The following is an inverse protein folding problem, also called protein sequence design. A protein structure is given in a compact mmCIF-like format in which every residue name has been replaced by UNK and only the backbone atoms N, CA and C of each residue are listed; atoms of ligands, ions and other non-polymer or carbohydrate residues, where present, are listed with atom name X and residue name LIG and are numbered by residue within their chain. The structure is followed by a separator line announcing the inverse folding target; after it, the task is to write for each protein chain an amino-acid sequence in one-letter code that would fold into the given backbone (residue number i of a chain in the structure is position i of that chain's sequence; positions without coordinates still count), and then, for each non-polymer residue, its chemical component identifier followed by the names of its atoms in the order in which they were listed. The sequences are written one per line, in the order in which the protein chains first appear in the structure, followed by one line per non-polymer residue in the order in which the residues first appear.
data_IF_428258745191
#
_entry.id   IF_428258745191
#
_cell.length_a   1.000
_cell.length_b   1.000
_cell.length_c   1.000
_cell.angle_alpha   90.00
_cell.angle_beta   90.00
_cell.angle_gamma   90.00
#
_symmetry.space_group_name_H-M   'P 1'
#
loop_
_entity.id
_entity.type
_entity.pdbx_description
1 polymer ?
#
# COMPACT_ATOMS: atom_id res chain seq x y z
N UNK A 1 14.13 13.34 1.58
CA UNK A 1 12.57 13.43 1.44
C UNK A 1 12.16 13.09 3.09
N UNK A 2 11.44 13.75 4.25
CA UNK A 2 11.86 13.54 5.38
C UNK A 2 10.20 12.36 5.60
N UNK A 3 10.44 11.49 6.05
CA UNK A 3 9.48 10.32 6.55
C UNK A 3 7.95 10.77 7.44
N UNK A 4 7.40 11.86 6.78
CA UNK A 4 6.44 12.31 7.40
C UNK A 4 5.21 11.04 7.39
N UNK A 5 5.57 9.92 6.51
CA UNK A 5 4.62 9.42 6.26
C UNK A 5 4.52 7.88 7.69
N UNK A 6 5.34 7.88 8.40
CA UNK A 6 5.69 6.97 9.32
C UNK A 6 4.83 7.52 10.51
N UNK A 7 5.19 8.75 11.14
CA UNK A 7 4.80 9.92 11.94
C UNK A 7 2.92 10.16 11.40
N UNK A 8 2.74 10.12 10.21
CA UNK A 8 1.26 10.44 9.90
C UNK A 8 0.67 9.09 10.51
N UNK A 9 0.88 7.86 10.15
CA UNK A 9 0.17 6.58 10.10
C UNK A 9 0.08 6.42 11.58
N UNK A 10 1.42 7.15 12.76
CA UNK A 10 1.11 6.60 13.63
C UNK A 10 0.28 7.92 14.90
N UNK A 11 0.19 9.17 14.17
CA UNK A 11 -0.94 10.25 14.44
C UNK A 11 -2.24 9.59 14.29
N UNK A 12 -2.67 9.21 13.07
CA UNK A 12 -4.00 8.84 12.42
C UNK A 12 -4.26 7.32 13.46
N UNK A 13 -3.07 6.72 13.71
CA UNK A 13 -3.51 4.62 14.37
C UNK A 13 -2.99 4.58 15.57
N UNK A 14 -2.32 5.38 16.11
CA UNK A 14 -1.33 4.84 17.30
C UNK A 14 -0.11 4.88 17.11
N UNK A 15 0.87 5.49 18.03
CA UNK A 15 2.29 4.72 18.15
C UNK A 15 2.66 3.03 18.19
N UNK A 16 3.52 2.62 17.41
CA UNK A 16 3.38 0.65 17.24
C UNK A 16 2.54 0.67 16.47
N UNK A 17 2.07 1.12 15.73
CA UNK A 17 0.84 -0.12 14.96
C UNK A 17 1.13 -0.94 13.53
N UNK A 18 2.41 0.06 13.18
CA UNK A 18 3.16 -0.40 11.82
C UNK A 18 3.38 -1.68 12.44
N UNK A 19 3.18 -2.94 11.85
CA UNK A 19 3.48 -4.22 12.47
C UNK A 19 4.56 -4.53 11.27
N UNK A 20 5.09 -4.39 10.12
CA UNK A 20 5.82 -4.77 9.15
C UNK A 20 5.84 -3.43 8.09
N UNK A 21 7.26 -2.71 7.73
CA UNK A 21 7.10 -2.30 6.49
C UNK A 21 8.15 -2.63 5.46
N UNK A 22 7.89 -2.84 4.23
CA UNK A 22 8.05 -3.49 2.84
C UNK A 22 8.89 -2.16 1.74
N UNK A 23 10.59 -2.44 1.36
CA UNK A 23 10.37 -1.30 0.53
C UNK A 23 10.70 -1.88 -0.85
N UNK A 24 10.00 -1.46 -1.97
CA UNK A 24 10.19 -2.31 -3.05
C UNK A 24 11.12 -1.24 -3.73
N UNK A 25 12.94 -1.44 -4.39
CA UNK A 25 13.19 -0.83 -5.63
C UNK A 25 13.18 -1.09 -6.91
N UNK A 26 13.50 -0.42 -7.72
CA UNK A 26 13.47 -0.21 -9.34
C UNK A 26 15.00 -0.28 -9.90
N UNK A 27 15.68 -0.79 -8.63
CA UNK A 27 16.72 -1.33 -9.21
C UNK A 27 18.29 -0.79 -8.78
N UNK A 28 19.30 -0.63 -8.31
CA UNK A 28 20.80 -0.91 -8.35
C UNK A 28 21.52 -0.37 -9.96
N UNK A 29 22.02 1.05 -10.03
CA UNK A 29 22.28 1.30 -11.44
C UNK A 29 24.01 0.53 -11.15
N UNK A 30 24.53 -0.27 -12.05
CA UNK A 30 25.76 -0.92 -12.25
C UNK A 30 27.00 -0.01 -12.05
N UNK A 31 27.16 1.63 -12.72
CA UNK A 31 28.20 2.20 -13.10
C UNK A 31 27.37 3.86 -12.33
N UNK A 32 28.01 4.11 -11.30
CA UNK A 32 27.73 5.37 -11.36
C UNK A 32 28.39 6.01 -12.24
N UNK A 33 28.18 6.63 -13.48
CA UNK A 33 29.76 7.25 -14.05
C UNK A 33 30.15 8.42 -13.74
N UNK A 34 31.02 8.68 -13.52
CA UNK A 34 31.63 10.37 -13.25
C UNK A 34 31.40 11.40 -14.29
N UNK A 35 30.58 12.27 -14.28
CA UNK A 35 30.64 12.86 -15.28
C UNK A 35 31.76 13.56 -15.52
N UNK A 36 31.84 13.32 -17.03
CA UNK A 36 33.00 13.09 -18.00
C UNK A 36 33.27 14.81 -18.11
N UNK A 37 34.47 15.05 -17.83
CA UNK A 37 35.07 16.39 -18.28
C UNK A 37 35.59 16.18 -19.32
N UNK A 38 34.73 16.27 -20.71
CA UNK A 38 35.33 16.63 -21.85
C UNK A 38 34.29 17.66 -22.42
N UNK A 39 34.85 18.33 -23.48
CA UNK A 39 34.29 19.35 -24.56
C UNK A 39 33.35 19.16 -24.97
N UNK A 40 31.93 18.38 -25.01
CA UNK A 40 30.65 18.03 -25.25
C UNK A 40 29.61 19.59 -25.34
N UNK A 41 28.78 19.75 -25.74
CA UNK A 41 28.18 21.19 -26.02
C UNK A 41 27.11 20.61 -24.94
N UNK A 42 27.00 22.52 -25.06
CA UNK A 42 25.79 22.84 -23.48
C UNK A 42 24.83 21.70 -23.62
N UNK A 43 24.15 21.04 -24.38
CA UNK A 43 23.20 19.77 -24.48
C UNK A 43 23.25 18.63 -23.96
N UNK A 44 24.48 18.04 -24.20
CA UNK A 44 25.12 17.32 -23.42
C UNK A 44 25.46 17.05 -22.22
N UNK A 45 25.89 18.29 -21.61
CA UNK A 45 26.22 18.42 -19.84
C UNK A 45 24.80 18.94 -19.20
N UNK A 46 23.72 19.07 -20.18
CA UNK A 46 22.42 19.41 -19.49
C UNK A 46 21.79 17.69 -19.45
N UNK A 47 22.08 17.35 -20.32
CA UNK A 47 21.56 15.44 -20.33
C UNK A 47 22.01 15.00 -18.86
N UNK A 48 23.65 14.89 -19.20
CA UNK A 48 24.45 14.49 -17.97
C UNK A 48 23.98 15.10 -16.60
N UNK A 49 23.85 15.75 -16.31
CA UNK A 49 23.56 17.26 -15.59
C UNK A 49 22.07 16.43 -14.80
N UNK A 50 20.65 16.20 -15.67
CA UNK A 50 19.51 16.03 -15.51
C UNK A 50 19.67 13.95 -14.89
N UNK A 51 20.34 13.14 -15.46
CA UNK A 51 20.66 12.02 -14.62
C UNK A 51 21.84 11.88 -13.71
N UNK A 52 22.76 12.64 -13.92
CA UNK A 52 23.47 12.38 -12.39
C UNK A 52 22.44 13.32 -11.28
N UNK A 53 21.63 14.31 -11.50
CA UNK A 53 20.64 14.55 -10.50
C UNK A 53 19.15 13.34 -10.17
N UNK A 54 18.93 13.13 -11.21
CA UNK A 54 17.91 12.05 -10.94
C UNK A 54 18.20 10.81 -10.30
N UNK A 55 19.80 10.40 -10.33
CA UNK A 55 21.14 9.67 -9.74
C UNK A 55 20.91 9.60 -7.92
N UNK A 56 21.42 11.42 -7.94
CA UNK A 56 21.55 11.72 -6.84
C UNK A 56 20.09 12.57 -6.10
N UNK A 57 19.13 12.49 -6.27
CA UNK A 57 17.93 13.18 -5.81
C UNK A 57 16.97 11.83 -5.80
N UNK A 58 17.18 10.67 -6.22
CA UNK A 58 16.97 9.09 -6.20
C UNK A 58 17.89 8.90 -5.47
N UNK A 59 18.29 9.11 -4.22
CA UNK A 59 19.53 8.47 -2.96
C UNK A 59 18.45 7.68 -2.44
N UNK A 60 18.25 6.54 -3.34
CA UNK A 60 17.07 5.37 -2.41
C UNK A 60 17.85 4.38 -1.67
N UNK A 61 19.02 4.53 -1.39
CA UNK A 61 19.51 3.64 -0.48
C UNK A 61 19.98 4.69 0.70
N UNK A 62 20.13 6.08 0.52
CA UNK A 62 19.99 7.07 1.76
C UNK A 62 18.61 7.03 2.22
N UNK A 63 17.57 6.52 1.66
CA UNK A 63 16.32 6.50 1.78
C UNK A 63 15.87 5.19 2.37
N UNK A 64 16.74 4.28 2.23
CA UNK A 64 16.96 3.30 2.69
C UNK A 64 17.41 3.02 4.44
N UNK A 65 18.41 3.48 4.20
CA UNK A 65 18.96 3.66 5.43
C UNK A 65 18.45 4.29 6.83
N UNK A 66 17.91 5.21 6.31
CA UNK A 66 16.65 6.16 6.92
C UNK A 66 15.66 5.42 7.29
N UNK A 67 15.10 4.80 6.40
CA UNK A 67 14.27 4.07 6.69
C UNK A 67 13.83 3.19 7.65
N UNK A 68 15.37 1.98 7.63
CA UNK A 68 15.53 0.74 8.27
C UNK A 68 16.25 1.53 9.93
N UNK A 69 16.69 2.90 9.53
CA UNK A 69 16.94 3.21 11.46
C UNK A 69 15.43 3.58 12.19
N UNK A 70 14.67 4.48 11.14
CA UNK A 70 12.82 4.44 11.70
C UNK A 70 12.17 3.40 12.33
N UNK A 71 12.82 2.14 11.54
CA UNK A 71 11.89 0.92 12.20
C UNK A 71 12.76 0.30 12.57
N UNK A 72 14.02 0.45 13.33
CA UNK A 72 14.53 -0.74 14.07
C UNK A 72 14.07 -0.39 15.33
N UNK A 73 13.67 -1.09 15.91
CA UNK A 73 13.09 -1.91 16.97
C UNK A 73 12.10 -1.22 17.39
N UNK A 74 11.23 -0.86 15.78
CA UNK A 74 9.65 -0.88 16.02
C UNK A 74 8.40 -1.95 15.25
N UNK A 75 9.51 -1.64 14.20
CA UNK A 75 8.50 -3.26 13.15
C UNK A 75 9.69 -3.84 12.43
N UNK A 76 8.98 -4.98 11.50
CA UNK A 76 10.28 -6.08 10.62
C UNK A 76 9.89 -4.90 9.24
N UNK A 77 11.33 -4.51 8.81
CA UNK A 77 11.88 -3.71 7.28
C UNK A 77 12.20 -4.96 6.60
N UNK A 78 11.97 -4.87 5.71
CA UNK A 78 11.98 -5.74 4.56
C UNK A 78 12.27 -4.72 3.03
N UNK A 79 13.98 -4.68 2.41
CA UNK A 79 13.77 -4.10 1.62
C UNK A 79 14.02 -5.73 0.20
N UNK A 80 13.56 -5.13 -0.86
CA UNK A 80 13.31 -5.59 -1.91
C UNK A 80 13.90 -4.98 -3.31
N UNK A 81 15.31 -4.84 -3.54
CA UNK A 81 15.98 -4.19 -4.60
C UNK A 81 16.84 -5.30 -5.37
N UNK A 82 16.25 -4.91 -7.04
CA UNK A 82 16.97 -5.78 -7.69
C UNK A 82 18.49 -5.42 -8.23
N UNK A 83 19.54 -6.29 -7.96
CA UNK A 83 20.71 -5.91 -8.14
C UNK A 83 21.23 -6.22 -9.34
N UNK A 84 21.51 -5.83 -10.39
CA UNK A 84 22.07 -6.01 -11.82
C UNK A 84 21.80 -5.27 -13.08
N UNK A 85 21.89 -3.86 -12.62
CA UNK A 85 21.57 -2.79 -13.37
C UNK A 85 20.38 -2.35 -14.04
N UNK A 86 19.29 -2.94 -13.32
CA UNK A 86 18.09 -2.48 -13.64
C UNK A 86 18.03 -0.64 -13.49
N UNK A 87 18.63 -0.61 -12.42
CA UNK A 87 18.65 0.96 -12.19
C UNK A 87 19.85 2.22 -13.62
N UNK A 88 20.07 1.05 -14.49
CA UNK A 88 20.62 1.74 -15.90
C UNK A 88 19.97 1.79 -16.52
N UNK A 89 18.58 1.09 -16.44
CA UNK A 89 17.32 1.83 -17.58
C UNK A 89 16.95 3.23 -17.31
N UNK A 90 17.50 3.90 -18.05
CA UNK A 90 16.55 5.25 -18.29
C UNK A 90 15.24 5.37 -18.13
N UNK A 91 14.78 6.21 -17.48
CA UNK A 91 13.14 6.54 -17.09
C UNK A 91 12.71 6.82 -18.24
N UNK A 92 11.56 6.20 -19.15
CA UNK A 92 10.98 6.57 -20.29
C UNK A 92 12.15 5.26 -21.43
N UNK A 93 12.33 4.81 -21.20
CA UNK A 93 13.34 4.04 -22.01
C UNK A 93 12.26 2.37 -22.20
N UNK A 94 12.38 2.48 -23.64
CA UNK A 94 11.05 1.65 -24.27
C UNK A 94 11.66 1.38 -25.59
N UNK A 95 12.78 -0.03 -25.67
CA UNK A 95 13.05 -0.48 -26.83
C UNK A 95 12.42 -1.40 -27.41
N UNK A 96 11.72 -1.21 -29.03
CA UNK A 96 11.53 -2.06 -29.84
C UNK A 96 12.32 -2.84 -30.63
N UNK A 97 12.46 -4.33 -30.66
CA UNK A 97 13.03 -4.90 -31.77
C UNK A 97 12.28 -6.21 -32.30
N UNK A 98 12.17 -5.57 -33.51
CA UNK A 98 11.07 -6.64 -34.48
C UNK A 98 9.31 -6.36 -33.60
N UNK A 99 8.93 -7.69 -33.23
CA UNK A 99 7.82 -7.42 -32.46
C UNK A 99 7.87 -7.84 -30.77
N UNK A 100 8.84 -7.56 -30.28
CA UNK A 100 9.67 -7.78 -28.78
C UNK A 100 10.24 -6.76 -28.60
N UNK A 101 9.86 -5.84 -26.93
CA UNK A 101 9.85 -4.80 -25.90
C UNK A 101 11.39 -5.31 -25.43
N UNK A 102 12.76 -4.95 -25.77
CA UNK A 102 14.02 -6.25 -25.43
C UNK A 102 14.05 -4.82 -23.92
N UNK A 103 13.92 -3.62 -23.72
CA UNK A 103 13.46 -2.80 -22.11
C UNK A 103 12.49 -3.84 -21.51
N UNK A 104 11.37 -3.98 -21.56
CA UNK A 104 10.60 -4.86 -21.05
C UNK A 104 11.06 -6.26 -20.64
N UNK A 105 11.66 -7.13 -22.01
CA UNK A 105 12.36 -8.39 -22.01
C UNK A 105 13.28 -8.41 -20.70
N UNK A 106 14.28 -7.10 -20.57
CA UNK A 106 15.58 -7.41 -19.74
C UNK A 106 15.09 -6.91 -17.85
N UNK A 107 13.85 -6.02 -17.87
CA UNK A 107 13.62 -6.09 -16.59
C UNK A 107 12.87 -7.26 -15.90
N UNK A 108 12.06 -8.13 -17.45
CA UNK A 108 11.20 -9.08 -16.78
C UNK A 108 12.34 -10.26 -16.54
N UNK A 109 13.45 -10.26 -17.20
CA UNK A 109 14.71 -11.73 -17.02
C UNK A 109 15.61 -11.24 -15.38
N UNK A 110 15.78 -9.70 -15.45
CA UNK A 110 16.76 -9.74 -14.02
C UNK A 110 15.50 -9.09 -12.63
N UNK A 111 14.45 -9.11 -12.85
CA UNK A 111 13.84 -9.67 -11.63
C UNK A 111 13.25 -11.21 -11.90
N UNK A 112 13.34 -12.04 -12.49
CA UNK A 112 13.10 -13.24 -12.61
C UNK A 112 15.00 -13.77 -11.67
N UNK A 113 15.14 -13.38 -12.32
CA UNK A 113 16.88 -14.16 -11.71
C UNK A 113 16.86 -13.88 -10.55
N UNK A 114 16.75 -12.63 -9.90
CA UNK A 114 16.62 -11.88 -8.46
C UNK A 114 15.70 -12.65 -7.62
N UNK A 115 14.23 -12.91 -8.13
CA UNK A 115 13.38 -13.77 -7.24
C UNK A 115 13.80 -14.88 -7.18
N UNK A 116 14.25 -15.37 -8.45
CA UNK A 116 14.90 -17.17 -7.90
C UNK A 116 16.41 -16.86 -6.72
N UNK A 117 16.78 -15.90 -6.52
CA UNK A 117 17.79 -16.29 -5.23
C UNK A 117 17.24 -16.87 -3.80
N UNK A 118 17.69 -18.21 -3.67
CA UNK A 118 16.83 -18.63 -2.74
C UNK A 118 16.78 -17.91 -1.01
N UNK A 119 17.65 -16.49 -0.89
CA UNK A 119 17.67 -15.68 0.59
C UNK A 119 16.35 -14.70 0.05
N UNK A 120 16.01 -14.32 -1.23
CA UNK A 120 15.32 -13.29 -1.77
C UNK A 120 13.80 -14.64 -1.29
N UNK A 121 13.71 -15.79 -1.67
CA UNK A 121 12.71 -16.21 -2.08
C UNK A 121 12.29 -16.63 -0.44
N UNK A 122 13.05 -16.94 0.43
CA UNK A 122 12.72 -16.71 2.26
C UNK A 122 12.23 -15.74 2.34
N UNK A 123 12.61 -14.55 2.33
CA UNK A 123 12.43 -13.08 2.97
C UNK A 123 11.15 -13.14 2.28
N UNK A 124 10.84 -13.56 0.98
CA UNK A 124 9.48 -12.86 0.49
C UNK A 124 8.41 -13.54 1.25
N UNK A 125 9.03 -15.33 1.68
CA UNK A 125 7.81 -15.81 1.96
C UNK A 125 7.46 -15.83 3.59
N UNK A 126 8.64 -15.13 4.29
CA UNK A 126 8.48 -14.89 5.64
C UNK A 126 7.70 -12.75 5.45
N UNK A 127 7.98 -12.63 4.71
CA UNK A 127 6.84 -11.08 4.66
C UNK A 127 5.50 -11.67 4.29
N UNK A 128 5.13 -12.78 3.24
CA UNK A 128 3.81 -13.36 3.16
C UNK A 128 2.92 -14.30 4.09
N UNK A 129 3.97 -14.92 4.80
CA UNK A 129 3.27 -15.35 6.14
C UNK A 129 3.12 -14.43 6.90
N UNK A 130 3.88 -13.37 7.34
CA UNK A 130 3.16 -12.18 8.28
C UNK A 130 2.03 -11.39 7.59
N UNK A 131 1.93 -10.64 6.28
CA UNK A 131 0.70 -10.37 5.63
C UNK A 131 -0.49 -11.41 6.02
N UNK A 132 -0.24 -12.47 5.82
CA UNK A 132 -1.35 -13.26 5.95
C UNK A 132 -2.13 -13.28 7.54
N UNK A 133 -0.68 -13.56 8.29
CA UNK A 133 -1.02 -13.62 9.22
C UNK A 133 -1.99 -12.37 10.13
N UNK A 134 -1.13 -11.23 9.86
CA UNK A 134 -1.92 -9.70 10.36
C UNK A 134 -3.14 -9.62 9.35
N UNK A 135 -3.77 -10.22 8.74
CA UNK A 135 -5.08 -10.34 8.28
C UNK A 135 -6.02 -10.98 8.91
N UNK A 136 -5.52 -12.26 9.18
CA UNK A 136 -6.42 -13.24 10.01
C UNK A 136 -6.60 -12.71 11.34
N UNK A 137 -5.15 -12.23 11.62
CA UNK A 137 -5.87 -11.33 13.37
C UNK A 137 -6.76 -10.09 12.92
N UNK A 138 -6.46 -9.44 12.03
CA UNK A 138 -7.72 -8.41 12.10
C UNK A 138 -8.80 -8.58 11.72
N UNK A 139 -9.15 -9.84 10.83
CA UNK A 139 -10.26 -10.53 10.66
C UNK A 139 -11.24 -10.94 12.34
N UNK A 140 -10.34 -11.01 13.40
CA UNK A 140 -11.39 -11.07 14.50
C UNK A 140 -11.45 -10.08 15.28
N UNK A 141 -11.63 -8.72 14.53
CA UNK A 141 -11.42 -7.57 14.93
C UNK A 141 -13.29 -7.04 14.41
N UNK A 142 -13.72 -6.27 15.58
CA UNK A 142 -15.63 -6.12 14.64
C UNK A 142 -14.89 -5.50 13.71
N UNK A 143 -14.09 -4.28 13.93
CA UNK A 143 -13.81 -3.87 12.03
C UNK A 143 -13.31 -4.36 11.10
N UNK A 144 -13.08 -5.52 11.11
CA UNK A 144 -12.74 -6.12 9.86
C UNK A 144 -14.43 -6.34 8.44
N UNK A 145 -15.06 -6.27 9.16
CA UNK A 145 -16.40 -6.34 8.22
C UNK A 145 -16.33 -5.06 7.57
N UNK A 146 -16.25 -4.11 7.80
CA UNK A 146 -15.94 -2.58 7.08
C UNK A 146 -14.69 -2.56 6.34
N UNK A 147 -13.84 -3.10 6.87
CA UNK A 147 -12.85 -2.62 6.64
C UNK A 147 -12.50 -4.09 4.93
N UNK A 148 -12.77 -4.87 5.62
CA UNK A 148 -12.67 -6.09 3.99
C UNK A 148 -14.01 -6.32 2.82
N UNK A 149 -15.23 -5.37 3.45
CA UNK A 149 -16.31 -5.66 2.33
C UNK A 149 -16.48 -4.43 2.05
N UNK A 150 -16.02 -3.27 2.97
CA UNK A 150 -16.63 -1.80 2.65
C UNK A 150 -18.40 -1.68 3.19
N UNK A 151 -18.57 -2.50 3.56
CA UNK A 151 -20.02 -2.06 3.59
C UNK A 151 -19.91 -0.78 4.59
N UNK A 152 -20.71 -0.09 4.21
CA UNK A 152 -21.63 1.18 5.08
C UNK A 152 -23.20 1.42 5.60
N UNK A 153 -23.65 1.81 6.32
CA UNK A 153 -25.28 1.92 6.25
C UNK A 153 -25.56 3.26 5.98
N UNK A 154 -26.21 3.29 5.44
CA UNK A 154 -27.42 4.93 5.48
C UNK A 154 -28.77 4.74 5.94
N UNK A 155 -29.29 5.55 6.81
CA UNK A 155 -30.56 5.60 7.00
C UNK A 155 -32.12 5.89 5.77
N UNK A 156 -32.70 5.07 5.49
CA UNK A 156 -34.03 5.39 4.11
C UNK A 156 -34.65 6.06 4.89
N UNK A 157 -35.02 6.02 6.00
CA UNK A 157 -36.04 7.51 6.45
C UNK A 157 -35.44 8.44 6.97
N UNK A 158 -34.91 9.25 6.54
CA UNK A 158 -34.74 10.59 5.79
C UNK A 158 -34.08 11.83 6.91
N UNK A 159 -33.23 11.09 7.45
CA UNK A 159 -32.31 11.86 8.33
C UNK A 159 -31.14 11.83 7.73
N UNK A 160 -30.32 13.24 7.51
CA UNK A 160 -29.06 13.99 6.64
C UNK A 160 -28.86 13.31 6.28
N UNK A 161 -29.28 13.09 4.56
CA UNK A 161 -28.80 12.17 3.70
C UNK A 161 -26.32 11.80 3.70
N UNK A 162 -25.91 12.79 4.11
CA UNK A 162 -24.93 12.59 4.65
C UNK A 162 -24.03 11.43 5.51
N UNK A 163 -24.68 11.95 6.24
CA UNK A 163 -24.44 10.90 7.87
C UNK A 163 -24.65 8.85 7.13
N UNK A 164 -23.09 8.63 7.48
CA UNK A 164 -22.74 7.13 7.02
C UNK A 164 -22.44 6.34 7.78
N UNK A 165 -23.38 5.56 8.75
CA UNK A 165 -22.63 4.22 10.06
C UNK A 165 -21.72 3.22 9.49
N UNK A 166 -20.20 3.16 9.84
CA UNK A 166 -19.84 2.29 9.29
C UNK A 166 -19.95 0.84 10.68
N UNK A 167 -20.87 1.14 11.62
CA UNK A 167 -20.80 -0.02 12.54
C UNK A 167 -22.22 -0.34 12.15
N UNK A 168 -22.69 -1.61 12.29
CA UNK A 168 -24.20 -2.22 12.11
C UNK A 168 -24.47 -1.68 13.76
N UNK A 169 -24.25 -1.80 14.53
CA UNK A 169 -24.05 -1.49 15.90
C UNK A 169 -24.64 -0.06 15.92
N UNK A 170 -23.98 0.67 15.51
CA UNK A 170 -24.26 2.45 15.50
C UNK A 170 -25.89 2.55 14.62
N UNK A 171 -25.60 2.15 13.57
CA UNK A 171 -27.04 2.51 12.85
C UNK A 171 -27.84 1.53 13.51
N UNK A 172 -27.78 0.27 14.00
CA UNK A 172 -29.34 -0.03 14.99
C UNK A 172 -29.30 0.93 15.81
N UNK A 173 -28.56 1.11 16.40
CA UNK A 173 -29.07 1.80 18.03
C UNK A 173 -29.54 3.43 17.05
N UNK A 174 -29.33 3.69 16.28
CA UNK A 174 -29.73 5.12 15.29
C UNK A 174 -31.79 4.60 15.07
N UNK A 175 -31.73 3.73 14.32
CA UNK A 175 -33.23 3.22 13.55
C UNK A 175 -33.49 3.01 15.37
N UNK A 176 -33.04 2.43 16.74
CA UNK A 176 -34.25 2.64 17.31
C UNK A 176 -33.86 3.93 18.32
N UNK A 177 -33.49 4.61 18.25
CA UNK A 177 -33.73 6.11 19.14
C UNK A 177 -34.04 6.86 18.44
N UNK A 178 -33.72 6.98 16.91
CA UNK A 178 -34.06 8.12 16.09
C UNK A 178 -36.43 7.60 15.38
N UNK A 179 -35.63 5.94 15.35
CA UNK A 179 -37.01 5.93 13.97
C UNK A 179 -38.06 4.92 15.44
N UNK A 180 -37.78 4.37 16.33
CA UNK A 180 -38.65 4.06 17.40
C UNK A 180 -38.64 2.56 17.29
N UNK A 181 -37.45 1.90 16.46
CA UNK A 181 -37.55 0.17 15.92
C UNK A 181 -37.07 -0.78 17.57
N UNK A 182 -38.08 -1.17 17.84
CA UNK A 182 -37.72 -2.44 19.06
C UNK A 182 -36.26 -3.68 18.55
N UNK A 183 -35.49 -3.22 19.77
CA UNK A 183 -34.51 -4.30 19.93
C UNK A 183 -34.99 -5.97 20.42
N UNK A 184 -36.49 -5.98 20.39
CA UNK A 184 -36.93 -6.91 21.00
C UNK A 184 -36.43 -8.53 20.36
N UNK A 185 -36.50 -9.71 21.02
CA UNK A 185 -36.26 -10.84 20.93
C UNK A 185 -36.12 -11.16 19.26
N UNK A 186 -35.12 -11.46 18.67
CA UNK A 186 -34.60 -11.89 17.00
C UNK A 186 -35.94 -12.50 16.34
N UNK A 187 -36.81 -13.42 16.72
CA UNK A 187 -37.89 -14.13 16.44
C UNK A 187 -39.23 -13.51 16.45
N UNK A 188 -39.51 -11.86 17.03
CA UNK A 188 -40.25 -10.84 16.87
C UNK A 188 -40.98 -10.27 15.71
N UNK A 189 -41.95 -10.26 15.54
CA UNK A 189 -42.37 -8.90 13.93
C UNK A 189 -41.20 -8.11 13.62
N UNK A 190 -41.19 -7.10 15.34
CA UNK A 190 -40.44 -6.01 15.43
C UNK A 190 -38.69 -6.19 15.01
N UNK A 191 -38.58 -7.41 15.37
CA UNK A 191 -37.06 -7.80 15.84
C UNK A 191 -36.63 -8.47 14.05
N UNK A 192 -37.55 -8.39 13.17
CA UNK A 192 -37.55 -8.68 11.80
C UNK A 192 -37.65 -7.50 11.12
N UNK A 193 -38.95 -6.54 11.71
CA UNK A 193 -38.56 -5.14 11.18
C UNK A 193 -37.22 -4.36 11.10
N UNK A 194 -36.74 -4.72 12.35
CA UNK A 194 -35.26 -3.91 12.38
C UNK A 194 -33.89 -4.37 11.58
N UNK A 195 -34.27 -5.84 11.33
CA UNK A 195 -33.19 -6.69 10.70
C UNK A 195 -33.39 -6.18 9.14
N UNK A 196 -35.14 -5.93 8.66
CA UNK A 196 -35.06 -5.66 7.28
C UNK A 196 -34.55 -4.51 7.07
N UNK A 197 -34.93 -3.42 8.25
CA UNK A 197 -34.54 -2.05 8.24
C UNK A 197 -33.01 -1.93 7.88
N UNK A 198 -31.98 -2.69 8.70
CA UNK A 198 -30.45 -3.02 8.58
C UNK A 198 -30.17 -3.01 7.35
N UNK A 199 -30.93 -4.54 6.74
CA UNK A 199 -30.58 -4.77 5.49
C UNK A 199 -30.59 -4.05 4.49
N UNK A 200 -32.01 -2.89 4.44
CA UNK A 200 -32.40 -2.33 2.85
C UNK A 200 -31.36 -1.02 3.61
N UNK A 201 -30.99 -0.27 4.51
CA UNK A 201 -29.60 0.47 4.81
C UNK A 201 -28.19 0.12 4.45
N UNK A 202 -28.03 -1.01 3.80
CA UNK A 202 -26.58 -1.37 3.26
C UNK A 202 -26.32 -0.85 1.99
N UNK A 203 -25.49 -0.08 2.21
CA UNK A 203 -24.81 0.40 1.04
C UNK A 203 -23.85 -0.68 0.69
N UNK A 204 -24.19 -1.70 -0.49
CA UNK A 204 -22.54 -2.06 -0.78
C UNK A 204 -22.26 -1.46 -2.21
N UNK A 205 -20.46 -1.28 -1.73
CA UNK A 205 -19.85 -0.68 -2.99
C UNK A 205 -19.90 -1.93 -3.78
N UNK A 206 -20.00 -1.92 -5.04
CA UNK A 206 -20.04 -2.75 -5.90
C UNK A 206 -18.38 -2.28 -6.00
N UNK A 207 -17.67 -3.17 -6.07
CA UNK A 207 -15.71 -3.02 -6.25
C UNK A 207 -15.77 -3.23 -7.64
#
# INVERSE_FOLDING_TARGET
MNASWMEEVEQVHGKGTVALTLSIGTGRPTKVQPIARQNSGLISHYRQMIKYTAATKTDSEHTNEYVKALTEDRCTYERFNVDGGLGDIDLGEWRVHGNENITLKGIREQTHIYLNQPEVRRRMEKVARMLVRNRQERSRTEKWDVVATGHRFRCSHCCNEETIFTREEDFKTHLCETHGFSSALRESVEGQRLKKAIRDGRILHAV
#
